data_IF_398036903481
#
_entry.id   IF_398036903481
#
_cell.length_a   1.000
_cell.length_b   1.000
_cell.length_c   1.000
_cell.angle_alpha   90.00
_cell.angle_beta   90.00
_cell.angle_gamma   90.00
#
_symmetry.space_group_name_H-M   'P 1'
#
loop_
_entity.id
_entity.type
_entity.pdbx_description
1 polymer ?
2 branched ?
3 branched ?
4 non-polymer ?
5 water ?
#
# COMPACT_ATOMS: atom_id res chain seq x y z
N UNK A 7 28.15 6.69 7.04
CA UNK A 7 29.10 7.75 6.68
C UNK A 7 28.42 9.13 6.55
N UNK A 8 28.90 10.10 7.34
CA UNK A 8 28.29 11.41 7.42
C UNK A 8 28.21 12.23 6.12
N UNK A 9 29.24 12.15 5.30
CA UNK A 9 29.27 12.86 4.02
C UNK A 9 28.20 12.29 3.08
N UNK A 10 28.04 10.97 3.09
CA UNK A 10 27.01 10.33 2.27
C UNK A 10 25.61 10.74 2.71
N UNK A 11 25.42 10.81 4.02
CA UNK A 11 24.16 11.27 4.60
C UNK A 11 23.92 12.74 4.22
N UNK A 12 24.97 13.55 4.19
CA UNK A 12 24.82 14.94 3.74
C UNK A 12 24.28 15.00 2.29
N UNK A 13 24.94 14.28 1.38
CA UNK A 13 24.60 14.28 -0.04
C UNK A 13 23.19 13.74 -0.28
N UNK A 14 22.81 12.74 0.51
CA UNK A 14 21.49 12.13 0.39
C UNK A 14 21.29 11.40 -0.93
N UNK A 15 20.03 11.17 -1.27
CA UNK A 15 19.72 10.46 -2.49
C UNK A 15 20.17 11.23 -3.71
N UNK A 16 20.65 10.51 -4.73
CA UNK A 16 20.97 11.11 -6.03
C UNK A 16 19.76 11.87 -6.62
N UNK A 17 20.03 12.78 -7.55
CA UNK A 17 18.98 13.55 -8.21
C UNK A 17 18.16 12.72 -9.18
N UNK A 18 18.80 11.73 -9.78
CA UNK A 18 18.15 10.78 -10.68
C UNK A 18 16.94 10.14 -10.03
N UNK A 19 17.16 9.60 -8.83
CA UNK A 19 16.12 8.93 -8.06
C UNK A 19 15.07 9.90 -7.54
N UNK A 20 13.82 9.69 -7.92
CA UNK A 20 12.73 10.45 -7.34
C UNK A 20 12.42 10.05 -5.90
N UNK A 21 11.64 10.90 -5.24
CA UNK A 21 11.23 10.69 -3.87
C UNK A 21 10.49 9.39 -3.76
N UNK A 22 9.67 9.10 -4.77
CA UNK A 22 8.81 7.92 -4.75
C UNK A 22 9.66 6.68 -4.96
N UNK A 23 10.61 6.73 -5.88
CA UNK A 23 11.49 5.57 -6.08
C UNK A 23 12.34 5.31 -4.83
N UNK A 24 12.83 6.37 -4.21
CA UNK A 24 13.71 6.23 -3.07
C UNK A 24 12.95 5.67 -1.87
N UNK A 25 11.72 6.16 -1.72
CA UNK A 25 10.84 5.68 -0.68
C UNK A 25 10.64 4.16 -0.78
N UNK A 26 10.21 3.70 -1.95
CA UNK A 26 9.95 2.28 -2.18
C UNK A 26 11.17 1.42 -1.89
N UNK A 27 12.33 1.91 -2.29
CA UNK A 27 13.56 1.16 -2.16
C UNK A 27 13.95 1.04 -0.67
N UNK A 28 13.78 2.11 0.09
CA UNK A 28 14.07 2.08 1.52
C UNK A 28 13.08 1.19 2.27
N UNK A 29 11.80 1.25 1.89
CA UNK A 29 10.75 0.41 2.45
C UNK A 29 11.10 -1.06 2.20
N UNK A 30 11.57 -1.33 1.00
CA UNK A 30 11.90 -2.69 0.60
C UNK A 30 13.10 -3.21 1.37
N UNK A 31 14.08 -2.32 1.61
CA UNK A 31 15.28 -2.71 2.31
C UNK A 31 15.00 -3.04 3.78
N UNK A 32 14.15 -2.24 4.42
CA UNK A 32 13.77 -2.53 5.80
C UNK A 32 12.99 -3.82 5.88
N UNK A 33 12.11 -4.03 4.91
CA UNK A 33 11.23 -5.18 4.89
C UNK A 33 12.04 -6.47 4.81
N UNK A 34 13.07 -6.49 3.96
CA UNK A 34 13.91 -7.67 3.80
C UNK A 34 14.68 -7.92 5.09
N UNK A 35 15.27 -6.85 5.62
CA UNK A 35 16.07 -6.90 6.85
C UNK A 35 15.26 -7.47 8.01
N UNK A 36 14.02 -6.99 8.13
CA UNK A 36 13.13 -7.41 9.19
C UNK A 36 12.60 -8.82 9.00
N UNK A 37 12.42 -9.26 7.76
CA UNK A 37 11.99 -10.62 7.53
C UNK A 37 13.06 -11.61 7.97
N UNK A 38 14.32 -11.22 7.81
CA UNK A 38 15.43 -12.07 8.17
C UNK A 38 15.53 -12.23 9.70
N UNK A 39 15.46 -11.11 10.43
CA UNK A 39 15.43 -11.13 11.89
C UNK A 39 14.29 -11.96 12.44
N UNK A 40 13.10 -11.73 11.89
CA UNK A 40 11.92 -12.45 12.36
C UNK A 40 12.11 -13.94 12.10
N UNK A 41 12.63 -14.28 10.92
CA UNK A 41 12.79 -15.68 10.58
C UNK A 41 13.80 -16.41 11.47
N UNK A 42 14.86 -15.71 11.85
CA UNK A 42 15.82 -16.29 12.77
C UNK A 42 15.19 -16.54 14.13
N UNK A 43 14.48 -15.56 14.67
CA UNK A 43 13.81 -15.76 15.95
C UNK A 43 12.80 -16.93 15.89
N UNK A 44 12.06 -17.00 14.80
CA UNK A 44 11.10 -18.10 14.59
C UNK A 44 11.77 -19.45 14.56
N UNK A 45 12.98 -19.50 14.01
CA UNK A 45 13.71 -20.75 13.90
C UNK A 45 14.18 -21.22 15.29
N UNK A 46 14.73 -20.29 16.08
CA UNK A 46 15.10 -20.61 17.46
C UNK A 46 13.90 -21.11 18.25
N UNK A 47 12.76 -20.45 18.09
CA UNK A 47 11.56 -20.85 18.79
C UNK A 47 11.23 -22.31 18.44
N UNK A 48 11.27 -22.62 17.15
CA UNK A 48 10.99 -23.95 16.64
C UNK A 48 11.94 -24.99 17.21
N UNK A 49 13.22 -24.62 17.29
CA UNK A 49 14.26 -25.53 17.69
C UNK A 49 14.16 -25.83 19.20
N UNK A 50 13.87 -24.81 19.99
CA UNK A 50 13.56 -25.00 21.41
C UNK A 50 12.31 -25.86 21.58
N UNK A 51 11.35 -25.67 20.70
CA UNK A 51 10.09 -26.40 20.74
C UNK A 51 10.26 -27.88 20.45
N UNK A 52 11.20 -28.21 19.56
CA UNK A 52 11.41 -29.58 19.13
C UNK A 52 12.03 -30.45 20.21
N UNK A 53 12.87 -29.85 21.04
CA UNK A 53 13.54 -30.56 22.12
C UNK A 53 12.61 -30.76 23.30
N UNK A 54 11.68 -29.82 23.45
CA UNK A 54 10.85 -29.74 24.63
C UNK A 54 9.45 -30.29 24.41
N UNK A 55 9.33 -31.29 23.54
CA UNK A 55 8.02 -31.73 23.08
C UNK A 55 7.17 -32.28 24.23
N UNK A 56 7.79 -33.06 25.11
CA UNK A 56 7.06 -33.68 26.19
C UNK A 56 7.19 -32.95 27.53
N UNK A 57 7.71 -31.74 27.51
CA UNK A 57 7.87 -30.91 28.69
C UNK A 57 6.56 -30.71 29.45
N UNK A 58 6.64 -30.48 30.76
CA UNK A 58 5.40 -30.18 31.49
C UNK A 58 4.81 -28.85 31.02
N UNK A 59 3.49 -28.76 31.12
CA UNK A 59 2.73 -27.64 30.60
C UNK A 59 3.36 -26.27 30.90
N UNK A 60 3.62 -25.97 32.17
CA UNK A 60 4.09 -24.64 32.56
C UNK A 60 5.49 -24.35 32.04
N UNK A 61 6.24 -25.41 31.79
CA UNK A 61 7.58 -25.26 31.24
C UNK A 61 7.47 -24.91 29.76
N UNK A 62 6.42 -25.43 29.12
CA UNK A 62 6.15 -25.17 27.72
C UNK A 62 5.60 -23.76 27.54
N UNK A 63 4.79 -23.32 28.49
CA UNK A 63 4.27 -21.98 28.43
C UNK A 63 5.41 -20.98 28.65
N UNK A 64 6.38 -21.30 29.51
CA UNK A 64 7.49 -20.37 29.75
C UNK A 64 8.37 -20.23 28.51
N UNK A 65 8.56 -21.33 27.80
CA UNK A 65 9.31 -21.34 26.57
C UNK A 65 8.61 -20.41 25.52
N UNK A 66 7.28 -20.44 25.49
CA UNK A 66 6.50 -19.60 24.58
C UNK A 66 6.53 -18.14 24.99
N UNK A 67 6.38 -17.85 26.28
CA UNK A 67 6.45 -16.47 26.74
C UNK A 67 7.80 -15.85 26.39
N UNK A 68 8.85 -16.67 26.47
CA UNK A 68 10.20 -16.25 26.16
C UNK A 68 10.30 -15.67 24.74
N UNK A 69 9.79 -16.40 23.76
CA UNK A 69 9.93 -15.96 22.38
C UNK A 69 8.86 -14.95 21.96
N UNK A 70 7.68 -15.03 22.57
CA UNK A 70 6.65 -14.04 22.27
C UNK A 70 7.14 -12.67 22.65
N UNK A 71 7.90 -12.61 23.73
CA UNK A 71 8.44 -11.38 24.27
C UNK A 71 9.55 -10.83 23.38
N UNK A 72 10.36 -11.72 22.83
CA UNK A 72 11.36 -11.28 21.87
C UNK A 72 10.69 -10.72 20.59
N UNK A 73 9.65 -11.40 20.13
CA UNK A 73 8.93 -10.99 18.96
C UNK A 73 8.24 -9.66 19.17
N UNK A 74 7.73 -9.43 20.38
CA UNK A 74 7.07 -8.16 20.66
C UNK A 74 8.03 -6.97 20.51
N UNK A 75 9.23 -7.11 21.06
CA UNK A 75 10.21 -6.05 20.94
C UNK A 75 10.57 -5.80 19.47
N UNK A 76 10.52 -6.87 18.69
CA UNK A 76 10.81 -6.82 17.27
C UNK A 76 9.69 -6.10 16.50
N UNK A 77 8.45 -6.48 16.79
CA UNK A 77 7.27 -5.89 16.16
C UNK A 77 7.25 -4.38 16.41
N UNK A 78 7.58 -3.97 17.63
CA UNK A 78 7.57 -2.54 17.95
C UNK A 78 8.66 -1.76 17.24
N UNK A 79 9.80 -2.40 16.98
CA UNK A 79 10.84 -1.79 16.16
C UNK A 79 10.38 -1.60 14.72
N UNK A 80 9.82 -2.67 14.16
CA UNK A 80 9.35 -2.71 12.79
C UNK A 80 8.35 -1.57 12.55
N UNK A 81 7.47 -1.38 13.51
CA UNK A 81 6.44 -0.39 13.36
C UNK A 81 6.97 1.03 13.66
N UNK A 82 7.95 1.16 14.54
CA UNK A 82 8.57 2.45 14.79
C UNK A 82 9.30 2.97 13.56
N UNK A 83 10.00 2.06 12.87
CA UNK A 83 10.71 2.34 11.65
C UNK A 83 9.76 2.82 10.56
N UNK A 84 8.68 2.06 10.40
CA UNK A 84 7.63 2.34 9.44
C UNK A 84 7.07 3.75 9.64
N UNK A 85 6.72 4.11 10.87
CA UNK A 85 6.19 5.45 11.16
C UNK A 85 7.15 6.53 10.72
N UNK A 86 8.42 6.30 11.00
CA UNK A 86 9.45 7.26 10.66
C UNK A 86 9.61 7.39 9.15
N UNK A 87 9.53 6.27 8.44
CA UNK A 87 9.70 6.26 6.99
C UNK A 87 8.50 6.94 6.33
N UNK A 88 7.34 6.65 6.87
CA UNK A 88 6.10 7.14 6.30
C UNK A 88 5.91 8.64 6.62
N UNK A 89 6.36 9.10 7.78
CA UNK A 89 6.26 10.52 8.08
C UNK A 89 7.21 11.34 7.22
N UNK A 90 8.44 10.88 7.07
CA UNK A 90 9.41 11.56 6.21
C UNK A 90 8.89 11.66 4.78
N UNK A 91 8.32 10.58 4.26
CA UNK A 91 7.77 10.58 2.91
C UNK A 91 6.57 11.54 2.75
N UNK A 92 5.67 11.52 3.73
CA UNK A 92 4.46 12.32 3.63
C UNK A 92 4.78 13.82 3.63
N UNK A 93 5.73 14.19 4.48
CA UNK A 93 6.25 15.54 4.57
C UNK A 93 6.90 16.02 3.26
N UNK A 94 7.67 15.14 2.62
CA UNK A 94 8.29 15.49 1.35
C UNK A 94 7.28 15.66 0.21
N UNK A 95 6.22 14.84 0.20
CA UNK A 95 5.26 14.85 -0.89
C UNK A 95 4.48 16.17 -0.87
N UNK A 96 3.93 16.50 0.29
CA UNK A 96 3.34 17.79 0.55
C UNK A 96 4.23 18.98 0.15
N UNK A 97 5.53 18.92 0.45
CA UNK A 97 6.44 20.01 0.09
C UNK A 97 6.60 20.10 -1.43
N UNK A 98 6.70 18.95 -2.09
CA UNK A 98 6.82 18.93 -3.55
C UNK A 98 5.58 19.51 -4.19
N UNK A 99 4.43 19.14 -3.67
CA UNK A 99 3.17 19.59 -4.23
C UNK A 99 3.03 21.09 -3.99
N UNK A 100 3.42 21.55 -2.80
CA UNK A 100 3.41 22.98 -2.51
C UNK A 100 4.34 23.73 -3.49
N UNK A 101 5.49 23.14 -3.79
CA UNK A 101 6.46 23.79 -4.65
C UNK A 101 5.97 23.90 -6.09
N UNK A 102 5.33 22.83 -6.56
CA UNK A 102 4.88 22.77 -7.94
C UNK A 102 3.80 23.83 -8.23
N UNK A 103 2.85 24.01 -7.30
CA UNK A 103 1.79 24.96 -7.52
C UNK A 103 2.29 26.39 -7.35
N UNK A 104 3.26 26.59 -6.47
CA UNK A 104 3.77 27.93 -6.27
C UNK A 104 4.66 28.38 -7.43
N UNK A 105 5.36 27.43 -8.03
CA UNK A 105 6.25 27.77 -9.13
C UNK A 105 5.42 28.00 -10.37
N UNK A 106 4.31 27.28 -10.46
CA UNK A 106 3.38 27.42 -11.57
C UNK A 106 2.67 28.76 -11.48
N UNK A 107 2.26 29.14 -10.27
CA UNK A 107 1.66 30.44 -10.04
C UNK A 107 2.64 31.55 -10.45
N UNK A 108 3.92 31.34 -10.13
CA UNK A 108 5.00 32.23 -10.52
C UNK A 108 5.09 32.39 -12.02
N UNK A 109 5.00 31.25 -12.72
CA UNK A 109 5.00 31.25 -14.17
C UNK A 109 3.86 32.07 -14.74
N UNK A 110 2.65 31.85 -14.20
CA UNK A 110 1.42 32.56 -14.60
C UNK A 110 1.60 34.07 -14.43
N UNK A 111 2.04 34.50 -13.25
CA UNK A 111 2.24 35.93 -13.00
C UNK A 111 3.30 36.57 -13.90
N UNK A 112 4.34 35.81 -14.26
CA UNK A 112 5.39 36.32 -15.12
C UNK A 112 4.86 36.49 -16.56
N UNK A 113 3.97 35.59 -16.97
CA UNK A 113 3.41 35.62 -18.31
C UNK A 113 2.43 36.75 -18.45
N UNK A 114 1.64 36.99 -17.40
CA UNK A 114 0.69 38.09 -17.38
C UNK A 114 1.35 39.45 -17.53
N UNK A 115 2.55 39.62 -17.00
CA UNK A 115 3.19 40.93 -16.99
C UNK A 115 4.16 41.12 -18.14
N UNK A 116 4.28 40.10 -18.98
CA UNK A 116 5.09 40.22 -20.20
C UNK A 116 4.59 41.38 -21.07
N UNK A 117 5.50 41.97 -21.84
CA UNK A 117 5.15 43.06 -22.75
C UNK A 117 5.93 42.94 -24.06
N UNK A 118 5.23 42.67 -25.17
CA UNK A 118 3.78 42.48 -25.32
C UNK A 118 3.31 41.16 -24.75
N UNK A 119 2.21 41.18 -23.98
CA UNK A 119 1.69 39.96 -23.36
C UNK A 119 1.32 38.92 -24.42
N UNK A 120 1.59 37.65 -24.13
CA UNK A 120 1.39 36.58 -25.09
C UNK A 120 0.32 35.61 -24.61
N UNK A 121 -0.83 35.65 -25.27
CA UNK A 121 -2.00 34.85 -24.91
C UNK A 121 -1.68 33.37 -24.76
N UNK A 122 -0.85 32.83 -25.63
CA UNK A 122 -0.62 31.39 -25.62
C UNK A 122 0.21 31.00 -24.40
N UNK A 123 1.18 31.84 -24.06
CA UNK A 123 2.04 31.61 -22.92
C UNK A 123 1.25 31.75 -21.62
N UNK A 124 0.40 32.76 -21.54
CA UNK A 124 -0.45 32.96 -20.36
C UNK A 124 -1.41 31.79 -20.18
N UNK A 125 -2.04 31.39 -21.27
CA UNK A 125 -2.97 30.27 -21.22
C UNK A 125 -2.28 28.98 -20.80
N UNK A 126 -1.07 28.77 -21.31
CA UNK A 126 -0.33 27.56 -21.00
C UNK A 126 0.08 27.53 -19.53
N UNK A 127 0.58 28.67 -19.05
CA UNK A 127 0.99 28.84 -17.66
C UNK A 127 -0.18 28.62 -16.69
N UNK A 128 -1.37 29.06 -17.09
CA UNK A 128 -2.58 28.91 -16.29
C UNK A 128 -3.05 27.45 -16.20
N UNK A 129 -3.01 26.76 -17.33
CA UNK A 129 -3.30 25.32 -17.35
C UNK A 129 -2.40 24.58 -16.36
N UNK A 130 -1.11 24.92 -16.39
CA UNK A 130 -0.12 24.28 -15.51
C UNK A 130 -0.40 24.61 -14.03
N UNK A 131 -0.81 25.84 -13.75
CA UNK A 131 -1.13 26.24 -12.37
C UNK A 131 -2.39 25.54 -11.86
N UNK A 132 -3.42 25.48 -12.70
CA UNK A 132 -4.67 24.82 -12.36
C UNK A 132 -4.49 23.32 -12.13
N UNK A 133 -3.59 22.67 -12.87
CA UNK A 133 -3.30 21.26 -12.64
C UNK A 133 -2.64 21.01 -11.29
N UNK A 134 -1.72 21.90 -10.93
CA UNK A 134 -0.94 21.78 -9.71
C UNK A 134 -1.83 21.90 -8.48
N UNK A 135 -2.81 22.81 -8.56
CA UNK A 135 -3.80 22.95 -7.50
C UNK A 135 -4.70 21.73 -7.47
N UNK A 136 -5.04 21.20 -8.64
CA UNK A 136 -5.86 20.00 -8.70
C UNK A 136 -5.11 18.78 -8.15
N UNK A 137 -3.78 18.79 -8.33
CA UNK A 137 -2.99 17.71 -7.77
C UNK A 137 -3.07 17.76 -6.24
N UNK A 138 -3.11 18.96 -5.68
CA UNK A 138 -3.20 19.06 -4.22
C UNK A 138 -4.59 18.65 -3.75
N UNK A 139 -5.61 19.01 -4.52
CA UNK A 139 -6.96 18.63 -4.18
C UNK A 139 -7.14 17.11 -4.19
N UNK A 140 -6.60 16.43 -5.21
CA UNK A 140 -6.75 14.97 -5.32
C UNK A 140 -5.95 14.25 -4.24
N UNK A 141 -4.77 14.78 -3.92
CA UNK A 141 -3.98 14.24 -2.83
C UNK A 141 -4.69 14.39 -1.49
N UNK A 142 -5.46 15.46 -1.33
CA UNK A 142 -6.17 15.68 -0.08
C UNK A 142 -7.33 14.71 0.06
N UNK A 143 -8.03 14.47 -1.04
CA UNK A 143 -9.12 13.50 -1.05
C UNK A 143 -8.63 12.06 -0.92
N UNK A 144 -7.56 11.71 -1.63
CA UNK A 144 -7.07 10.34 -1.68
C UNK A 144 -6.47 9.88 -0.37
N UNK A 145 -5.70 10.77 0.26
CA UNK A 145 -5.13 10.45 1.55
C UNK A 145 -6.25 10.27 2.59
N UNK A 146 -7.28 11.10 2.49
CA UNK A 146 -8.42 10.94 3.40
C UNK A 146 -9.11 9.62 3.13
N UNK A 147 -9.28 9.28 1.86
CA UNK A 147 -9.94 8.07 1.43
C UNK A 147 -9.13 6.85 1.87
N UNK A 148 -7.82 6.99 1.82
CA UNK A 148 -6.94 5.90 2.19
C UNK A 148 -6.94 5.63 3.70
N UNK A 149 -6.88 6.70 4.50
CA UNK A 149 -6.95 6.55 5.95
C UNK A 149 -8.31 5.99 6.36
N UNK A 150 -9.38 6.43 5.70
CA UNK A 150 -10.68 5.86 5.99
C UNK A 150 -10.69 4.34 5.73
N UNK A 151 -9.94 3.94 4.71
CA UNK A 151 -9.99 2.57 4.20
C UNK A 151 -9.16 1.58 5.03
N UNK A 152 -8.13 2.07 5.73
CA UNK A 152 -7.23 1.17 6.45
C UNK A 152 -7.12 1.50 7.93
N UNK A 153 -7.77 2.58 8.34
CA UNK A 153 -7.64 3.09 9.70
C UNK A 153 -8.79 4.04 10.01
N UNK A 154 -10.02 3.48 10.10
CA UNK A 154 -11.24 4.31 10.18
C UNK A 154 -11.31 5.24 11.39
N UNK A 155 -10.58 4.94 12.46
CA UNK A 155 -10.62 5.79 13.65
C UNK A 155 -9.81 7.07 13.45
N UNK A 156 -8.72 6.94 12.70
CA UNK A 156 -7.86 8.07 12.37
C UNK A 156 -8.58 9.03 11.40
N UNK A 157 -9.49 8.46 10.62
CA UNK A 157 -10.26 9.18 9.60
C UNK A 157 -11.17 10.24 10.21
N UNK A 158 -11.92 9.84 11.24
CA UNK A 158 -12.80 10.73 11.97
C UNK A 158 -12.04 11.93 12.53
N UNK A 159 -10.78 11.74 12.89
CA UNK A 159 -9.96 12.83 13.39
C UNK A 159 -9.64 13.88 12.32
N UNK A 160 -9.72 13.47 11.05
CA UNK A 160 -9.31 14.28 9.91
C UNK A 160 -10.42 15.14 9.30
N UNK A 161 -11.64 14.60 9.27
CA UNK A 161 -12.76 15.16 8.53
C UNK A 161 -12.76 16.67 8.40
N UNK A 162 -12.91 17.35 9.53
CA UNK A 162 -12.97 18.79 9.54
C UNK A 162 -11.77 19.43 8.86
N UNK A 163 -10.58 18.94 9.16
CA UNK A 163 -9.35 19.47 8.59
C UNK A 163 -9.32 19.31 7.05
N UNK A 164 -9.77 18.16 6.57
CA UNK A 164 -9.90 17.87 5.15
C UNK A 164 -10.90 18.83 4.51
N UNK A 165 -12.01 18.99 5.20
CA UNK A 165 -13.11 19.85 4.78
C UNK A 165 -12.63 21.30 4.64
N UNK A 166 -11.82 21.74 5.60
CA UNK A 166 -11.25 23.07 5.58
C UNK A 166 -10.24 23.25 4.45
N UNK A 167 -9.39 22.25 4.29
CA UNK A 167 -8.31 22.29 3.31
C UNK A 167 -8.87 22.42 1.88
N UNK A 168 -9.96 21.69 1.59
CA UNK A 168 -10.54 21.74 0.26
C UNK A 168 -11.11 23.14 -0.04
N UNK A 169 -11.74 23.77 0.96
CA UNK A 169 -12.26 25.15 0.78
C UNK A 169 -11.11 26.10 0.56
N UNK A 170 -10.03 25.93 1.32
CA UNK A 170 -8.83 26.73 1.14
C UNK A 170 -8.32 26.69 -0.30
N UNK A 171 -8.18 25.49 -0.86
CA UNK A 171 -7.67 25.32 -2.22
C UNK A 171 -8.57 26.02 -3.22
N UNK A 172 -9.86 25.84 -3.03
CA UNK A 172 -10.88 26.33 -3.91
C UNK A 172 -10.87 27.86 -3.98
N UNK A 173 -10.80 28.51 -2.82
CA UNK A 173 -10.72 29.95 -2.78
C UNK A 173 -9.45 30.45 -3.42
N UNK A 174 -8.34 29.82 -3.09
CA UNK A 174 -7.05 30.26 -3.61
C UNK A 174 -7.04 30.22 -5.14
N UNK A 175 -7.60 29.17 -5.72
CA UNK A 175 -7.67 29.09 -7.17
C UNK A 175 -8.50 30.27 -7.74
N UNK A 176 -9.67 30.51 -7.18
CA UNK A 176 -10.50 31.65 -7.59
C UNK A 176 -9.78 33.00 -7.42
N UNK A 177 -9.10 33.20 -6.28
CA UNK A 177 -8.29 34.41 -6.14
C UNK A 177 -7.20 34.48 -7.20
N UNK A 178 -6.61 33.35 -7.58
CA UNK A 178 -5.60 33.38 -8.64
C UNK A 178 -6.18 33.68 -10.04
N UNK A 179 -7.36 33.12 -10.29
CA UNK A 179 -8.03 33.31 -11.56
C UNK A 179 -8.31 34.80 -11.71
N UNK A 180 -8.60 35.43 -10.58
CA UNK A 180 -8.86 36.86 -10.54
C UNK A 180 -7.68 37.72 -10.97
N UNK A 181 -6.49 37.15 -11.00
CA UNK A 181 -5.32 37.95 -11.35
C UNK A 181 -5.25 38.20 -12.84
N UNK A 182 -6.13 37.59 -13.61
CA UNK A 182 -6.22 37.84 -15.04
C UNK A 182 -6.50 39.32 -15.32
N UNK A 183 -7.14 40.02 -14.38
CA UNK A 183 -7.45 41.44 -14.60
C UNK A 183 -6.18 42.33 -14.55
N UNK A 184 -5.03 41.71 -14.29
CA UNK A 184 -3.74 42.39 -14.42
C UNK A 184 -3.50 42.85 -15.84
N UNK A 185 -4.03 42.10 -16.80
CA UNK A 185 -3.98 42.46 -18.21
C UNK A 185 -5.31 42.21 -18.91
N UNK A 186 -6.30 43.08 -18.63
CA UNK A 186 -7.70 42.92 -19.07
C UNK A 186 -7.90 42.72 -20.57
N UNK A 187 -6.94 43.16 -21.38
CA UNK A 187 -7.08 42.98 -22.82
C UNK A 187 -6.64 41.57 -23.19
N UNK A 188 -5.73 41.01 -22.40
CA UNK A 188 -5.37 39.61 -22.60
C UNK A 188 -6.48 38.74 -22.02
N UNK A 189 -7.13 39.25 -20.98
CA UNK A 189 -8.26 38.56 -20.36
C UNK A 189 -9.37 38.32 -21.38
N UNK A 190 -9.71 39.37 -22.11
CA UNK A 190 -10.78 39.31 -23.09
C UNK A 190 -10.42 38.42 -24.27
N UNK A 191 -9.21 38.57 -24.79
CA UNK A 191 -8.77 37.69 -25.86
C UNK A 191 -8.82 36.20 -25.47
N UNK A 192 -8.65 35.90 -24.17
CA UNK A 192 -8.55 34.52 -23.68
C UNK A 192 -9.85 33.91 -23.14
N UNK A 193 -10.83 34.76 -22.89
CA UNK A 193 -12.17 34.39 -22.40
C UNK A 193 -12.76 33.02 -22.86
N UNK A 194 -12.79 32.76 -24.18
CA UNK A 194 -13.38 31.47 -24.55
C UNK A 194 -12.51 30.29 -24.15
N UNK A 195 -11.20 30.46 -24.25
CA UNK A 195 -10.28 29.40 -23.85
C UNK A 195 -10.35 29.15 -22.34
N UNK A 196 -10.69 30.16 -21.57
CA UNK A 196 -10.77 30.03 -20.13
C UNK A 196 -11.97 29.20 -19.72
N UNK A 197 -13.07 29.38 -20.45
CA UNK A 197 -14.25 28.55 -20.23
C UNK A 197 -13.91 27.09 -20.54
N UNK A 198 -13.01 26.91 -21.50
CA UNK A 198 -12.61 25.59 -21.98
C UNK A 198 -11.69 24.89 -20.95
N UNK A 199 -10.69 25.63 -20.45
CA UNK A 199 -9.88 25.21 -19.32
C UNK A 199 -10.69 24.70 -18.13
N UNK A 200 -11.64 25.52 -17.68
CA UNK A 200 -12.31 25.23 -16.43
C UNK A 200 -13.35 24.13 -16.57
N UNK A 201 -14.02 24.08 -17.72
CA UNK A 201 -15.18 23.19 -17.82
C UNK A 201 -15.04 22.10 -18.86
N UNK A 202 -14.36 22.36 -19.96
CA UNK A 202 -14.16 21.31 -20.94
C UNK A 202 -13.05 20.38 -20.46
N UNK A 203 -11.92 20.94 -20.06
CA UNK A 203 -10.79 20.14 -19.53
C UNK A 203 -10.95 19.82 -18.06
N UNK A 204 -11.97 20.39 -17.44
CA UNK A 204 -12.29 20.15 -16.03
C UNK A 204 -11.16 20.52 -15.08
N UNK A 205 -10.46 21.60 -15.38
CA UNK A 205 -9.41 22.07 -14.49
C UNK A 205 -9.91 23.05 -13.43
N UNK A 206 -11.20 23.42 -13.48
CA UNK A 206 -11.75 24.33 -12.50
C UNK A 206 -11.81 23.74 -11.11
N UNK A 207 -11.59 24.57 -10.08
CA UNK A 207 -11.58 24.10 -8.69
C UNK A 207 -12.89 23.48 -8.20
N UNK A 208 -14.00 23.75 -8.87
CA UNK A 208 -15.31 23.24 -8.47
C UNK A 208 -15.80 22.11 -9.38
N UNK A 209 -14.93 21.60 -10.25
CA UNK A 209 -15.24 20.41 -11.03
C UNK A 209 -15.19 19.16 -10.16
N UNK B 7 -24.96 -8.19 -14.53
CA UNK B 7 -25.39 -9.44 -15.15
C UNK B 7 -24.77 -10.65 -14.43
N UNK B 8 -25.63 -11.57 -14.00
CA UNK B 8 -25.20 -12.77 -13.29
C UNK B 8 -24.20 -13.59 -14.06
N UNK B 9 -24.44 -13.75 -15.36
CA UNK B 9 -23.57 -14.54 -16.22
C UNK B 9 -22.15 -13.96 -16.26
N UNK B 10 -22.02 -12.65 -16.29
CA UNK B 10 -20.69 -12.00 -16.25
C UNK B 10 -19.95 -12.27 -14.93
N UNK B 11 -20.71 -12.27 -13.84
CA UNK B 11 -20.15 -12.51 -12.53
C UNK B 11 -19.73 -13.98 -12.44
N UNK B 12 -20.47 -14.88 -13.10
CA UNK B 12 -20.09 -16.29 -13.13
C UNK B 12 -18.74 -16.47 -13.80
N UNK B 13 -18.52 -15.78 -14.92
CA UNK B 13 -17.29 -15.97 -15.69
C UNK B 13 -16.08 -15.37 -15.00
N UNK B 14 -16.31 -14.32 -14.20
CA UNK B 14 -15.23 -13.61 -13.53
C UNK B 14 -14.26 -12.97 -14.50
N UNK B 15 -13.07 -12.64 -14.02
CA UNK B 15 -12.07 -11.99 -14.86
C UNK B 15 -11.61 -12.86 -16.00
N UNK B 16 -11.17 -12.25 -17.11
CA UNK B 16 -10.56 -13.01 -18.19
C UNK B 16 -9.23 -13.63 -17.76
N UNK B 17 -8.87 -14.73 -18.40
CA UNK B 17 -7.68 -15.47 -18.04
C UNK B 17 -6.38 -14.72 -18.24
N UNK B 18 -6.36 -13.75 -19.15
CA UNK B 18 -5.12 -13.03 -19.45
C UNK B 18 -4.77 -12.01 -18.38
N UNK B 19 -5.73 -11.70 -17.50
CA UNK B 19 -5.50 -10.77 -16.41
C UNK B 19 -5.10 -11.52 -15.15
N UNK B 20 -3.93 -11.20 -14.61
CA UNK B 20 -3.49 -11.87 -13.40
C UNK B 20 -4.34 -11.41 -12.22
N UNK B 21 -4.29 -12.15 -11.13
CA UNK B 21 -5.04 -11.79 -9.93
C UNK B 21 -4.52 -10.47 -9.39
N UNK B 22 -3.24 -10.25 -9.59
CA UNK B 22 -2.57 -9.05 -9.08
C UNK B 22 -3.01 -7.82 -9.88
N UNK B 23 -2.95 -7.93 -11.20
CA UNK B 23 -3.42 -6.87 -12.07
C UNK B 23 -4.91 -6.59 -11.80
N UNK B 24 -5.68 -7.65 -11.60
CA UNK B 24 -7.10 -7.54 -11.35
C UNK B 24 -7.40 -6.83 -10.06
N UNK B 25 -6.64 -7.20 -9.05
CA UNK B 25 -6.78 -6.64 -7.71
C UNK B 25 -6.48 -5.14 -7.69
N UNK B 26 -5.36 -4.74 -8.29
CA UNK B 26 -4.99 -3.33 -8.33
C UNK B 26 -6.03 -2.51 -9.10
N UNK B 27 -6.52 -3.06 -10.22
CA UNK B 27 -7.53 -2.40 -11.03
C UNK B 27 -8.78 -2.16 -10.20
N UNK B 28 -9.23 -3.18 -9.48
CA UNK B 28 -10.45 -3.06 -8.68
C UNK B 28 -10.24 -2.09 -7.52
N UNK B 29 -9.03 -2.04 -6.98
CA UNK B 29 -8.76 -1.19 -5.85
C UNK B 29 -8.80 0.26 -6.31
N UNK B 30 -8.31 0.48 -7.52
CA UNK B 30 -8.22 1.82 -8.10
C UNK B 30 -9.59 2.30 -8.60
N UNK B 31 -10.39 1.40 -9.17
CA UNK B 31 -11.79 1.70 -9.46
C UNK B 31 -12.52 2.19 -8.21
N UNK B 32 -12.39 1.44 -7.11
CA UNK B 32 -13.09 1.80 -5.89
C UNK B 32 -12.56 3.11 -5.33
N UNK B 33 -11.26 3.31 -5.44
CA UNK B 33 -10.64 4.53 -4.94
C UNK B 33 -11.18 5.78 -5.68
N UNK B 34 -11.21 5.74 -7.01
CA UNK B 34 -11.72 6.88 -7.78
C UNK B 34 -13.20 7.10 -7.49
N UNK B 35 -13.94 6.00 -7.37
CA UNK B 35 -15.36 6.05 -7.02
C UNK B 35 -15.60 6.73 -5.67
N UNK B 36 -14.82 6.38 -4.64
CA UNK B 36 -15.02 6.91 -3.30
C UNK B 36 -14.52 8.36 -3.11
N UNK B 37 -13.51 8.76 -3.87
CA UNK B 37 -13.03 10.13 -3.82
C UNK B 37 -14.12 11.06 -4.32
N UNK B 38 -14.89 10.62 -5.30
CA UNK B 38 -15.93 11.48 -5.84
C UNK B 38 -17.08 11.62 -4.85
N UNK B 39 -17.44 10.55 -4.17
CA UNK B 39 -18.48 10.63 -3.15
C UNK B 39 -18.07 11.61 -2.06
N UNK B 40 -16.84 11.47 -1.62
CA UNK B 40 -16.33 12.31 -0.55
C UNK B 40 -16.28 13.77 -1.02
N UNK B 41 -15.87 14.00 -2.26
CA UNK B 41 -15.81 15.38 -2.74
C UNK B 41 -17.20 15.97 -2.80
N UNK B 42 -18.18 15.20 -3.25
CA UNK B 42 -19.58 15.64 -3.29
C UNK B 42 -20.13 16.04 -1.94
N UNK B 43 -19.83 15.25 -0.90
CA UNK B 43 -20.29 15.54 0.44
C UNK B 43 -19.56 16.75 1.03
N UNK B 44 -18.26 16.83 0.76
CA UNK B 44 -17.45 17.93 1.29
C UNK B 44 -17.92 19.26 0.74
N UNK B 45 -18.40 19.25 -0.49
CA UNK B 45 -18.85 20.47 -1.16
C UNK B 45 -20.25 20.88 -0.69
N UNK B 46 -21.14 19.90 -0.51
CA UNK B 46 -22.41 20.15 0.15
C UNK B 46 -22.19 20.78 1.52
N UNK B 47 -21.24 20.22 2.27
CA UNK B 47 -20.94 20.69 3.61
C UNK B 47 -20.50 22.13 3.58
N UNK B 48 -19.62 22.46 2.62
CA UNK B 48 -19.10 23.82 2.51
C UNK B 48 -20.20 24.80 2.16
N UNK B 49 -21.19 24.37 1.37
CA UNK B 49 -22.26 25.28 0.99
C UNK B 49 -23.22 25.51 2.14
N UNK B 50 -23.60 24.45 2.86
CA UNK B 50 -24.44 24.59 4.05
C UNK B 50 -23.73 25.45 5.10
N UNK B 51 -22.43 25.21 5.25
CA UNK B 51 -21.57 25.96 6.15
C UNK B 51 -21.65 27.44 5.86
N UNK B 52 -21.42 27.78 4.61
CA UNK B 52 -21.44 29.17 4.15
C UNK B 52 -22.82 29.81 4.27
N UNK B 53 -23.83 29.10 3.78
CA UNK B 53 -25.22 29.56 3.82
C UNK B 53 -25.69 29.88 5.24
N UNK B 54 -25.15 29.19 6.24
CA UNK B 54 -25.62 29.33 7.61
C UNK B 54 -24.61 29.99 8.56
N UNK B 55 -23.61 30.67 8.01
CA UNK B 55 -22.54 31.23 8.85
C UNK B 55 -23.03 32.34 9.79
N UNK B 56 -24.01 33.13 9.34
CA UNK B 56 -24.54 34.23 10.15
C UNK B 56 -25.64 33.80 11.12
N UNK B 57 -26.00 32.51 11.09
CA UNK B 57 -27.05 31.97 11.94
C UNK B 57 -26.49 31.64 13.33
N UNK B 58 -27.38 31.32 14.31
CA UNK B 58 -26.90 31.00 15.65
C UNK B 58 -26.00 29.75 15.71
N UNK B 59 -25.09 29.72 16.67
CA UNK B 59 -24.17 28.59 16.86
C UNK B 59 -24.90 27.25 17.04
N UNK B 60 -26.07 27.27 17.66
CA UNK B 60 -26.87 26.07 17.80
C UNK B 60 -27.30 25.54 16.44
N UNK B 61 -27.71 26.46 15.57
CA UNK B 61 -28.05 26.07 14.20
C UNK B 61 -26.80 25.56 13.47
N UNK B 62 -25.66 26.21 13.70
CA UNK B 62 -24.39 25.91 13.03
C UNK B 62 -23.75 24.61 13.51
N UNK B 63 -23.79 24.37 14.81
CA UNK B 63 -23.17 23.17 15.38
C UNK B 63 -23.98 21.93 15.00
N UNK B 64 -25.31 22.09 14.95
CA UNK B 64 -26.20 21.03 14.50
C UNK B 64 -25.93 20.65 13.06
N UNK B 65 -25.37 21.59 12.30
CA UNK B 65 -25.08 21.39 10.89
C UNK B 65 -23.79 20.59 10.73
N UNK B 66 -22.74 21.01 11.41
CA UNK B 66 -21.47 20.29 11.42
C UNK B 66 -21.63 18.83 11.80
N UNK B 67 -22.39 18.56 12.83
CA UNK B 67 -22.57 17.19 13.27
C UNK B 67 -23.31 16.38 12.19
N UNK B 68 -24.14 17.06 11.41
CA UNK B 68 -24.94 16.38 10.39
C UNK B 68 -24.06 15.75 9.30
N UNK B 69 -23.09 16.51 8.82
CA UNK B 69 -22.20 16.03 7.78
C UNK B 69 -21.14 15.09 8.34
N UNK B 70 -20.68 15.38 9.56
CA UNK B 70 -19.80 14.48 10.29
C UNK B 70 -20.42 13.09 10.37
N UNK B 71 -21.69 13.03 10.72
CA UNK B 71 -22.46 11.79 10.70
C UNK B 71 -22.50 11.13 9.32
N UNK B 72 -22.73 11.94 8.29
CA UNK B 72 -22.77 11.47 6.91
C UNK B 72 -21.45 10.82 6.53
N UNK B 73 -20.35 11.51 6.83
CA UNK B 73 -19.01 11.05 6.48
C UNK B 73 -18.65 9.78 7.26
N UNK B 74 -19.08 9.71 8.51
CA UNK B 74 -18.81 8.51 9.31
C UNK B 74 -19.41 7.27 8.66
N UNK B 75 -20.63 7.39 8.15
CA UNK B 75 -21.23 6.29 7.40
C UNK B 75 -20.38 5.97 6.19
N UNK B 76 -19.84 7.02 5.57
CA UNK B 76 -19.04 6.85 4.36
C UNK B 76 -17.71 6.16 4.67
N UNK B 77 -17.03 6.61 5.72
CA UNK B 77 -15.81 5.96 6.18
C UNK B 77 -16.06 4.49 6.45
N UNK B 78 -17.16 4.19 7.12
CA UNK B 78 -17.50 2.81 7.43
C UNK B 78 -17.64 1.98 6.18
N UNK B 79 -18.40 2.48 5.21
CA UNK B 79 -18.56 1.78 3.94
C UNK B 79 -17.24 1.57 3.22
N UNK B 80 -16.39 2.61 3.19
CA UNK B 80 -15.08 2.50 2.57
C UNK B 80 -14.22 1.44 3.28
N UNK B 81 -14.20 1.49 4.60
CA UNK B 81 -13.41 0.53 5.40
C UNK B 81 -13.85 -0.94 5.19
N UNK B 82 -15.15 -1.19 5.28
CA UNK B 82 -15.70 -2.51 5.07
C UNK B 82 -15.42 -3.05 3.70
N UNK B 83 -15.53 -2.19 2.70
CA UNK B 83 -15.30 -2.57 1.31
C UNK B 83 -13.84 -2.96 1.06
N UNK B 84 -12.91 -2.18 1.60
CA UNK B 84 -11.50 -2.51 1.57
C UNK B 84 -11.23 -3.85 2.26
N UNK B 85 -11.95 -4.14 3.35
CA UNK B 85 -11.81 -5.42 4.04
C UNK B 85 -12.21 -6.59 3.14
N UNK B 86 -13.37 -6.48 2.48
CA UNK B 86 -13.84 -7.53 1.58
C UNK B 86 -12.90 -7.74 0.39
N UNK B 87 -12.33 -6.65 -0.09
CA UNK B 87 -11.40 -6.70 -1.21
C UNK B 87 -10.08 -7.34 -0.80
N UNK B 88 -9.60 -7.00 0.39
CA UNK B 88 -8.36 -7.57 0.91
C UNK B 88 -8.54 -9.06 1.25
N UNK B 89 -9.73 -9.43 1.74
CA UNK B 89 -10.01 -10.83 2.04
C UNK B 89 -10.07 -11.67 0.78
N UNK B 90 -10.81 -11.22 -0.22
CA UNK B 90 -10.85 -11.90 -1.51
C UNK B 90 -9.46 -12.09 -2.09
N UNK B 91 -8.65 -11.04 -2.09
CA UNK B 91 -7.30 -11.15 -2.66
C UNK B 91 -6.36 -12.07 -1.83
N UNK B 92 -6.41 -12.01 -0.49
CA UNK B 92 -5.51 -12.86 0.30
C UNK B 92 -5.87 -14.33 0.12
N UNK B 93 -7.17 -14.63 0.19
CA UNK B 93 -7.66 -15.97 -0.05
C UNK B 93 -7.20 -16.53 -1.41
N UNK B 94 -7.13 -15.69 -2.43
CA UNK B 94 -6.72 -16.20 -3.74
C UNK B 94 -5.23 -16.40 -3.89
N UNK B 95 -4.44 -15.56 -3.25
CA UNK B 95 -2.99 -15.71 -3.31
C UNK B 95 -2.55 -16.98 -2.56
N UNK B 96 -3.22 -17.28 -1.45
CA UNK B 96 -2.89 -18.45 -0.68
C UNK B 96 -3.22 -19.71 -1.49
N UNK B 97 -4.33 -19.68 -2.22
CA UNK B 97 -4.73 -20.81 -3.08
C UNK B 97 -3.73 -20.99 -4.23
N UNK B 98 -3.29 -19.90 -4.83
CA UNK B 98 -2.31 -19.99 -5.91
C UNK B 98 -1.02 -20.60 -5.39
N UNK B 99 -0.54 -20.11 -4.26
CA UNK B 99 0.71 -20.62 -3.71
C UNK B 99 0.55 -22.09 -3.33
N UNK B 100 -0.61 -22.45 -2.76
CA UNK B 100 -0.91 -23.85 -2.49
C UNK B 100 -0.82 -24.70 -3.74
N UNK B 101 -1.37 -24.20 -4.83
CA UNK B 101 -1.50 -25.00 -6.02
C UNK B 101 -0.16 -25.20 -6.67
N UNK B 102 0.67 -24.17 -6.61
CA UNK B 102 1.98 -24.25 -7.22
C UNK B 102 2.87 -25.27 -6.49
N UNK B 103 2.86 -25.27 -5.15
CA UNK B 103 3.72 -26.23 -4.43
C UNK B 103 3.20 -27.68 -4.49
N UNK B 104 1.88 -27.85 -4.44
CA UNK B 104 1.32 -29.19 -4.54
C UNK B 104 1.55 -29.78 -5.93
N UNK B 105 1.43 -28.94 -6.96
CA UNK B 105 1.65 -29.37 -8.33
C UNK B 105 3.12 -29.70 -8.52
N UNK B 106 3.98 -28.90 -7.91
CA UNK B 106 5.41 -29.18 -7.98
C UNK B 106 5.78 -30.47 -7.20
N UNK B 107 5.12 -30.72 -6.07
CA UNK B 107 5.42 -31.92 -5.28
C UNK B 107 5.07 -33.14 -6.11
N UNK B 108 3.93 -33.05 -6.78
CA UNK B 108 3.47 -34.11 -7.66
C UNK B 108 4.52 -34.45 -8.72
N UNK B 109 5.13 -33.41 -9.31
CA UNK B 109 6.18 -33.60 -10.28
C UNK B 109 7.41 -34.28 -9.70
N UNK B 110 7.79 -33.86 -8.50
CA UNK B 110 8.96 -34.41 -7.81
C UNK B 110 8.77 -35.86 -7.41
N UNK B 111 7.55 -36.23 -7.04
CA UNK B 111 7.23 -37.60 -6.66
C UNK B 111 7.24 -38.52 -7.88
N UNK B 112 6.69 -38.03 -8.99
CA UNK B 112 6.68 -38.76 -10.25
C UNK B 112 8.10 -39.04 -10.74
N UNK B 113 8.90 -37.99 -10.86
CA UNK B 113 10.27 -38.12 -11.33
C UNK B 113 11.10 -39.03 -10.42
N UNK B 114 10.83 -38.94 -9.13
CA UNK B 114 11.54 -39.68 -8.09
C UNK B 114 11.27 -41.17 -8.20
N UNK B 115 10.06 -41.48 -8.66
CA UNK B 115 9.54 -42.83 -8.62
C UNK B 115 9.61 -43.46 -10.01
N UNK B 116 10.14 -42.71 -10.97
CA UNK B 116 10.31 -43.20 -12.33
C UNK B 116 11.22 -44.41 -12.34
N UNK B 117 11.09 -45.25 -13.36
CA UNK B 117 11.91 -46.45 -13.46
C UNK B 117 12.70 -46.49 -14.76
N UNK B 118 13.99 -46.14 -14.70
CA UNK B 118 14.69 -45.69 -13.50
C UNK B 118 14.68 -44.16 -13.36
N UNK B 119 14.83 -43.66 -12.12
CA UNK B 119 14.84 -42.19 -11.93
C UNK B 119 16.06 -41.56 -12.59
N UNK B 120 15.88 -40.39 -13.20
CA UNK B 120 16.98 -39.72 -13.88
C UNK B 120 17.30 -38.38 -13.22
N UNK B 121 18.54 -38.26 -12.75
CA UNK B 121 19.01 -37.15 -11.92
C UNK B 121 18.69 -35.73 -12.44
N UNK B 122 18.66 -35.55 -13.75
CA UNK B 122 18.33 -34.23 -14.30
C UNK B 122 16.86 -33.91 -14.04
N UNK B 123 15.99 -34.90 -14.26
CA UNK B 123 14.55 -34.70 -14.08
C UNK B 123 14.19 -34.45 -12.61
N UNK B 124 14.63 -35.36 -11.74
CA UNK B 124 14.43 -35.21 -10.30
C UNK B 124 14.84 -33.82 -9.83
N UNK B 125 16.08 -33.45 -10.13
CA UNK B 125 16.67 -32.21 -9.63
C UNK B 125 15.96 -30.95 -10.16
N UNK B 126 15.44 -30.99 -11.38
CA UNK B 126 14.65 -29.86 -11.86
C UNK B 126 13.36 -29.77 -11.05
N UNK B 127 12.70 -30.91 -10.89
CA UNK B 127 11.46 -31.00 -10.10
C UNK B 127 11.67 -30.61 -8.63
N UNK B 128 12.75 -31.07 -8.03
CA UNK B 128 13.04 -30.74 -6.64
C UNK B 128 13.27 -29.25 -6.48
N UNK B 129 13.88 -28.64 -7.50
CA UNK B 129 14.11 -27.20 -7.50
C UNK B 129 12.81 -26.42 -7.59
N UNK B 130 11.93 -26.85 -8.48
CA UNK B 130 10.66 -26.18 -8.66
C UNK B 130 9.86 -26.28 -7.37
N UNK B 131 9.91 -27.46 -6.74
CA UNK B 131 9.24 -27.67 -5.46
C UNK B 131 9.75 -26.76 -4.35
N UNK B 132 11.06 -26.75 -4.12
CA UNK B 132 11.64 -25.94 -3.04
C UNK B 132 11.28 -24.48 -3.20
N UNK B 133 11.41 -23.95 -4.42
CA UNK B 133 11.05 -22.57 -4.71
C UNK B 133 9.61 -22.29 -4.29
N UNK B 134 8.73 -23.22 -4.64
CA UNK B 134 7.33 -23.09 -4.27
C UNK B 134 7.14 -23.01 -2.74
N UNK B 135 7.81 -23.87 -1.97
CA UNK B 135 7.73 -23.81 -0.50
C UNK B 135 8.39 -22.53 0.04
N UNK B 136 9.52 -22.14 -0.53
CA UNK B 136 10.11 -20.85 -0.18
C UNK B 136 9.16 -19.68 -0.43
N UNK B 137 8.35 -19.80 -1.48
CA UNK B 137 7.40 -18.75 -1.79
C UNK B 137 6.36 -18.65 -0.68
N UNK B 138 5.84 -19.78 -0.22
CA UNK B 138 4.89 -19.73 0.89
C UNK B 138 5.56 -19.21 2.17
N UNK B 139 6.83 -19.54 2.35
CA UNK B 139 7.54 -19.05 3.52
C UNK B 139 7.72 -17.54 3.47
N UNK B 140 8.21 -17.01 2.34
CA UNK B 140 8.34 -15.55 2.16
C UNK B 140 7.00 -14.87 2.41
N UNK B 141 5.94 -15.45 1.88
CA UNK B 141 4.63 -14.83 1.97
C UNK B 141 4.18 -14.75 3.41
N UNK B 142 4.39 -15.83 4.15
CA UNK B 142 3.99 -15.91 5.55
C UNK B 142 4.73 -14.89 6.40
N UNK B 143 6.05 -14.80 6.23
CA UNK B 143 6.83 -13.78 6.92
C UNK B 143 6.43 -12.36 6.52
N UNK B 144 6.27 -12.13 5.22
CA UNK B 144 6.04 -10.78 4.71
C UNK B 144 4.67 -10.30 5.19
N UNK B 145 3.68 -11.19 5.15
CA UNK B 145 2.37 -10.79 5.64
C UNK B 145 2.47 -10.36 7.10
N UNK B 146 3.23 -11.13 7.89
CA UNK B 146 3.35 -10.90 9.31
C UNK B 146 4.17 -9.64 9.62
N UNK B 147 5.29 -9.44 8.92
CA UNK B 147 6.05 -8.21 9.05
C UNK B 147 5.14 -7.01 8.72
N UNK B 148 4.23 -7.19 7.76
CA UNK B 148 3.34 -6.11 7.37
C UNK B 148 2.27 -5.79 8.43
N UNK B 149 1.65 -6.80 9.02
CA UNK B 149 0.69 -6.53 10.10
C UNK B 149 1.42 -5.91 11.32
N UNK B 150 2.67 -6.30 11.52
CA UNK B 150 3.46 -5.71 12.58
C UNK B 150 3.72 -4.23 12.29
N UNK B 151 4.00 -3.93 11.03
CA UNK B 151 4.27 -2.55 10.61
C UNK B 151 3.06 -1.61 10.78
N UNK B 152 1.85 -2.19 10.76
CA UNK B 152 0.61 -1.43 10.60
C UNK B 152 -0.38 -1.54 11.75
N UNK B 153 -0.52 -2.74 12.30
CA UNK B 153 -1.48 -2.99 13.38
C UNK B 153 -0.86 -3.86 14.48
N UNK B 154 -0.50 -3.23 15.61
CA UNK B 154 0.25 -3.87 16.70
C UNK B 154 -0.49 -5.03 17.35
N UNK B 155 -1.78 -4.85 17.62
CA UNK B 155 -2.53 -5.86 18.36
C UNK B 155 -2.81 -7.08 17.50
N UNK B 156 -2.93 -6.88 16.20
CA UNK B 156 -3.21 -8.00 15.30
C UNK B 156 -1.98 -8.88 15.10
N UNK B 157 -0.81 -8.25 15.18
CA UNK B 157 0.46 -8.96 15.13
C UNK B 157 0.65 -9.85 16.38
N UNK B 158 0.39 -9.29 17.55
CA UNK B 158 0.38 -10.03 18.83
C UNK B 158 -0.44 -11.32 18.75
N UNK B 159 -1.53 -11.30 18.01
CA UNK B 159 -2.44 -12.43 18.01
C UNK B 159 -2.13 -13.49 16.96
N UNK B 160 -1.43 -13.10 15.89
CA UNK B 160 -1.12 -14.05 14.81
C UNK B 160 0.26 -14.68 15.03
N UNK B 161 0.97 -14.10 15.98
CA UNK B 161 2.35 -14.47 16.27
C UNK B 161 2.56 -15.99 16.39
N UNK B 162 1.72 -16.66 17.16
CA UNK B 162 1.89 -18.08 17.39
C UNK B 162 1.51 -18.89 16.14
N UNK B 163 0.45 -18.48 15.46
CA UNK B 163 0.03 -19.12 14.21
C UNK B 163 1.15 -19.09 13.16
N UNK B 164 1.85 -17.96 13.08
CA UNK B 164 2.91 -17.81 12.09
C UNK B 164 4.04 -18.80 12.40
N UNK B 165 4.46 -18.80 13.66
CA UNK B 165 5.39 -19.81 14.21
C UNK B 165 5.01 -21.23 13.79
N UNK B 166 3.76 -21.61 14.10
CA UNK B 166 3.25 -22.92 13.70
C UNK B 166 3.32 -23.13 12.17
N UNK B 167 2.87 -22.13 11.41
CA UNK B 167 2.87 -22.24 9.96
C UNK B 167 4.28 -22.45 9.40
N UNK B 168 5.24 -21.66 9.86
CA UNK B 168 6.63 -21.86 9.45
C UNK B 168 7.17 -23.24 9.77
N UNK B 169 6.73 -23.85 10.88
CA UNK B 169 7.24 -25.17 11.25
C UNK B 169 6.67 -26.20 10.32
N UNK B 170 5.41 -25.98 9.94
CA UNK B 170 4.74 -26.91 9.04
C UNK B 170 5.46 -26.93 7.70
N UNK B 171 5.83 -25.77 7.17
CA UNK B 171 6.53 -25.70 5.89
C UNK B 171 7.83 -26.48 6.05
N UNK B 172 8.56 -26.18 7.11
CA UNK B 172 9.86 -26.82 7.39
C UNK B 172 9.78 -28.36 7.48
N UNK B 173 8.74 -28.85 8.12
CA UNK B 173 8.48 -30.28 8.21
C UNK B 173 8.18 -30.91 6.84
N UNK B 174 7.37 -30.24 6.04
CA UNK B 174 7.10 -30.70 4.67
C UNK B 174 8.37 -30.80 3.83
N UNK B 175 9.18 -29.74 3.84
CA UNK B 175 10.43 -29.75 3.12
C UNK B 175 11.34 -30.90 3.55
N UNK B 176 11.56 -31.05 4.85
CA UNK B 176 12.39 -32.14 5.36
C UNK B 176 11.87 -33.50 4.91
N UNK B 177 10.57 -33.73 5.05
CA UNK B 177 9.97 -34.98 4.60
C UNK B 177 10.18 -35.24 3.10
N UNK B 178 10.07 -34.18 2.30
CA UNK B 178 10.22 -34.33 0.86
C UNK B 178 11.66 -34.65 0.49
N UNK B 179 12.61 -33.99 1.15
CA UNK B 179 14.03 -34.27 0.95
C UNK B 179 14.43 -35.67 1.46
N UNK B 180 13.75 -36.12 2.51
CA UNK B 180 13.98 -37.45 3.07
C UNK B 180 13.59 -38.54 2.10
N UNK B 181 12.63 -38.26 1.23
CA UNK B 181 12.22 -39.20 0.20
C UNK B 181 13.34 -39.39 -0.81
N UNK B 182 14.12 -38.33 -0.99
CA UNK B 182 15.26 -38.40 -1.89
C UNK B 182 16.32 -39.33 -1.31
N UNK B 183 16.46 -39.29 0.02
CA UNK B 183 17.45 -40.11 0.70
C UNK B 183 17.15 -41.61 0.54
N UNK B 184 15.90 -41.97 0.29
CA UNK B 184 15.51 -43.36 0.03
C UNK B 184 16.35 -44.00 -1.09
N UNK B 185 16.90 -43.16 -1.96
CA UNK B 185 17.82 -43.62 -3.00
C UNK B 185 19.18 -42.97 -2.75
N UNK B 186 20.05 -43.66 -1.99
CA UNK B 186 21.31 -43.11 -1.48
C UNK B 186 22.29 -42.69 -2.57
N UNK B 187 22.33 -43.42 -3.68
CA UNK B 187 23.26 -43.10 -4.74
C UNK B 187 22.77 -41.88 -5.51
N UNK B 188 21.46 -41.74 -5.61
CA UNK B 188 20.84 -40.57 -6.25
C UNK B 188 20.88 -39.37 -5.30
N UNK B 189 20.72 -39.62 -4.01
CA UNK B 189 20.72 -38.57 -3.01
C UNK B 189 22.11 -37.94 -2.89
N UNK B 190 23.13 -38.79 -2.76
CA UNK B 190 24.51 -38.32 -2.64
C UNK B 190 24.95 -37.58 -3.89
N UNK B 191 24.45 -38.01 -5.05
CA UNK B 191 24.79 -37.40 -6.32
C UNK B 191 24.24 -35.98 -6.43
N UNK B 192 22.96 -35.83 -6.13
CA UNK B 192 22.30 -34.53 -6.28
C UNK B 192 22.55 -33.63 -5.07
N UNK B 193 22.96 -34.22 -3.95
CA UNK B 193 23.14 -33.47 -2.70
C UNK B 193 24.09 -32.27 -2.82
N UNK B 194 25.23 -32.41 -3.52
CA UNK B 194 26.03 -31.19 -3.70
C UNK B 194 25.25 -30.09 -4.40
N UNK B 195 24.52 -30.44 -5.45
CA UNK B 195 23.66 -29.46 -6.12
C UNK B 195 22.53 -29.03 -5.18
N UNK B 196 21.94 -30.00 -4.48
CA UNK B 196 20.85 -29.72 -3.54
C UNK B 196 21.28 -28.79 -2.40
N UNK B 197 22.41 -29.12 -1.76
CA UNK B 197 22.92 -28.32 -0.65
C UNK B 197 23.23 -26.90 -1.11
N UNK B 198 23.72 -26.78 -2.33
CA UNK B 198 23.88 -25.48 -2.97
C UNK B 198 22.52 -24.81 -3.03
N UNK B 199 21.53 -25.54 -3.51
CA UNK B 199 20.18 -25.03 -3.69
C UNK B 199 19.41 -24.82 -2.38
N UNK B 200 19.52 -25.79 -1.46
CA UNK B 200 18.79 -25.73 -0.19
C UNK B 200 19.23 -24.52 0.62
N UNK B 201 20.52 -24.21 0.57
CA UNK B 201 21.04 -22.99 1.14
C UNK B 201 21.22 -21.94 0.05
N UNK B 202 20.32 -21.95 -0.93
CA UNK B 202 20.21 -20.89 -1.93
C UNK B 202 18.78 -20.34 -1.94
X LIG C 1 2.03 10.05 -13.64
X LIG C 1 3.04 8.90 -13.61
X LIG C 1 4.20 9.24 -12.66
X LIG C 1 3.70 9.69 -11.27
X LIG C 1 2.59 10.76 -11.44
X LIG C 1 1.91 11.01 -10.11
X LIG C 1 2.60 11.22 -14.26
X LIG C 1 2.36 7.68 -13.15
X LIG C 1 5.00 10.27 -13.23
X LIG C 1 3.24 8.58 -10.50
X LIG C 1 1.55 10.30 -12.33
X LIG C 1 0.87 10.39 -9.86
X LIG C 1 2.46 11.84 -9.36
X LIG C 1 2.05 6.61 -14.12
X LIG C 1 3.28 5.82 -14.38
X LIG C 1 1.57 7.21 -15.39
X LIG C 1 0.99 5.74 -13.58
X LIG C 2 4.17 8.01 -9.54
X LIG C 2 3.68 6.61 -9.13
X LIG C 2 2.46 6.71 -8.22
X LIG C 2 2.72 7.62 -7.03
X LIG C 2 3.12 8.97 -7.61
X LIG C 2 3.23 10.15 -6.65
X LIG C 2 3.31 5.86 -10.30
X LIG C 2 2.08 5.42 -7.78
X LIG C 2 1.52 7.75 -6.31
X LIG C 2 4.35 8.84 -8.37
X LIG C 2 4.61 10.42 -6.27
X LIG C 2 4.36 4.75 -10.88
X LIG C 2 3.80 4.14 -12.10
X LIG C 2 5.65 5.42 -11.18
X LIG C 2 4.56 3.71 -9.85
X LIG C 2 4.97 10.42 -4.83
X LIG C 2 6.36 10.92 -4.70
X LIG C 2 4.08 11.33 -4.09
X LIG C 2 4.89 9.08 -4.23
X LIG C 3 1.65 7.55 -4.89
X LIG C 3 0.53 8.32 -4.18
X LIG C 3 -0.82 7.61 -4.18
X LIG C 3 -0.70 6.10 -3.89
X LIG C 3 0.38 5.53 -4.80
X LIG C 3 0.57 4.03 -4.55
X LIG C 3 0.96 8.63 -2.82
X LIG C 3 -1.43 7.80 -5.44
X LIG C 3 -0.37 5.88 -2.52
X LIG C 3 1.64 6.16 -4.53
X LIG C 3 1.60 3.66 -3.98
X LIG C 3 -0.32 3.25 -4.97
X LIG C 3 1.49 9.98 -2.54
X LIG C 3 0.94 10.47 -1.26
X LIG C 3 1.18 10.93 -3.63
X LIG C 3 2.95 9.80 -2.40
X LIG C 4 -1.45 5.52 -1.61
X LIG C 4 -1.15 6.10 -0.21
X LIG C 4 0.02 5.34 0.44
X LIG C 4 -0.29 3.83 0.50
X LIG C 4 -0.57 3.36 -0.94
X LIG C 4 -0.80 1.84 -1.10
X LIG C 4 -0.87 7.51 -0.30
X LIG C 4 0.31 5.85 1.73
X LIG C 4 0.85 3.14 1.00
X LIG C 4 -1.68 4.09 -1.53
X LIG C 4 -2.23 1.52 -1.19
X LIG C 4 -2.07 8.58 0.05
X LIG C 4 -1.57 9.96 -0.05
X LIG C 4 -3.18 8.37 -0.88
X LIG C 4 -2.54 8.37 1.43
X LIG C 4 -2.81 0.56 -0.23
X LIG C 4 -4.17 0.26 -0.68
X LIG C 4 -1.99 -0.65 -0.16
X LIG C 4 -2.90 1.14 1.11
X LIG C 5 2.25 -1.10 2.62
X LIG C 5 0.70 2.03 1.93
X LIG C 5 2.11 1.40 2.15
X LIG C 5 2.06 0.27 3.11
X LIG C 5 3.01 2.47 2.76
X LIG C 5 3.74 3.17 1.75
X LIG C 5 2.29 3.40 3.74
X LIG C 5 0.95 3.36 3.93
X LIG C 5 0.15 2.47 3.18
X LIG C 5 0.19 4.17 4.95
X LIG C 5 3.45 -1.64 3.26
X LIG C 5 2.46 -1.16 1.18
X LIG C 5 1.05 -1.85 2.98
X LIG C 5 -1.05 4.26 4.89
X LIG C 5 0.80 4.77 5.87
X LIG D 1 8.32 -21.45 -15.05
X LIG D 1 9.72 -20.88 -14.76
X LIG D 1 9.78 -19.33 -14.80
X LIG D 1 8.51 -18.60 -14.33
X LIG D 1 7.26 -19.33 -14.82
X LIG D 1 6.02 -18.69 -14.24
X LIG D 1 8.11 -21.51 -16.47
X LIG D 1 10.21 -21.39 -13.46
X LIG D 1 10.08 -18.93 -16.14
X LIG D 1 8.48 -18.45 -12.90
X LIG D 1 7.31 -20.70 -14.37
X LIG D 1 5.20 -19.45 -13.66
X LIG D 1 5.85 -17.46 -14.38
X LIG D 1 11.18 -22.51 -13.47
X LIG D 1 12.42 -22.10 -14.17
X LIG D 1 10.60 -23.67 -14.18
X LIG D 1 11.51 -22.89 -12.09
X LIG D 2 9.43 -17.53 -12.30
X LIG D 2 9.05 -17.25 -10.84
X LIG D 2 7.81 -16.37 -10.74
X LIG D 2 7.93 -15.11 -11.59
X LIG D 2 8.37 -15.46 -13.03
X LIG D 2 8.74 -14.21 -13.82
X LIG D 2 8.80 -18.51 -10.14
X LIG D 2 7.63 -15.98 -9.38
X LIG D 2 6.65 -14.48 -11.62
X LIG D 2 9.57 -16.29 -13.02
X LIG D 2 9.50 -13.33 -12.94
X LIG D 2 9.96 -19.14 -9.20
X LIG D 2 9.55 -19.03 -7.77
X LIG D 2 10.15 -20.57 -9.54
X LIG D 2 11.24 -18.42 -9.40
X LIG D 2 10.90 -13.00 -13.32
X LIG D 2 10.90 -12.18 -14.55
X LIG D 2 11.54 -12.24 -12.23
X LIG D 2 11.67 -14.24 -13.55
X LIG D 3 6.60 -13.04 -11.80
X LIG D 3 5.14 -12.59 -12.04
X LIG D 3 4.31 -12.52 -10.73
X LIG D 3 5.07 -11.95 -9.53
X LIG D 3 6.49 -12.53 -9.46
X LIG D 3 7.26 -11.81 -8.38
X LIG D 3 5.10 -11.31 -12.75
X LIG D 3 3.84 -13.82 -10.40
X LIG D 3 5.11 -10.51 -9.55
X LIG D 3 7.18 -12.31 -10.70
X LIG D 3 8.39 -11.37 -8.66
X LIG D 3 6.73 -11.70 -7.25
X LIG D 3 4.83 -11.33 -14.21
X LIG D 3 3.50 -11.94 -14.46
X LIG D 3 5.87 -12.14 -14.90
X LIG D 3 4.84 -9.95 -14.74
X LIG D 4 3.86 -9.82 -9.32
X LIG D 4 4.09 -8.41 -8.70
X LIG D 4 4.40 -8.48 -7.21
X LIG D 4 3.35 -9.32 -6.49
X LIG D 4 3.30 -10.71 -7.14
X LIG D 4 2.35 -11.71 -6.48
X LIG D 4 5.18 -7.74 -9.37
X LIG D 4 4.41 -7.17 -6.67
X LIG D 4 3.70 -9.43 -5.10
X LIG D 4 2.91 -10.58 -8.53
X LIG D 4 0.99 -11.56 -6.99
X LIG D 4 4.85 -6.63 -10.54
X LIG D 4 6.10 -5.97 -10.96
X LIG D 4 4.22 -7.31 -11.70
X LIG D 4 3.92 -5.61 -9.99
X LIG D 4 -0.10 -11.28 -6.04
X LIG D 4 0.02 -9.92 -5.50
X LIG D 4 -1.39 -11.42 -6.73
X LIG D 4 -0.05 -12.25 -4.93
X LIG D 5 2.65 -9.05 -4.18
X LIG D 5 2.99 -9.56 -2.77
X LIG D 5 4.16 -8.77 -2.17
X LIG D 5 3.88 -7.27 -2.23
X LIG D 5 3.55 -6.87 -3.68
X LIG D 5 3.14 -5.41 -3.70
X LIG D 5 1.80 -9.43 -1.91
X LIG D 5 5.33 -9.06 -2.90
X LIG D 5 2.81 -6.92 -1.36
X LIG D 5 2.42 -7.63 -4.16
X LIG D 5 1.95 -5.14 -3.97
X LIG D 5 4.02 -4.55 -3.47
X LIG D 5 1.03 -10.63 -1.56
X LIG D 5 0.41 -10.46 -0.23
X LIG D 5 1.89 -11.82 -1.55
X LIG D 5 -0.05 -10.82 -2.56
X LIG D 6 3.20 -6.53 -0.03
X LIG D 6 1.99 -6.59 0.92
X LIG D 6 0.96 -5.56 0.49
X LIG D 6 1.61 -4.17 0.49
X LIG D 6 2.85 -4.18 -0.41
X LIG D 6 3.61 -2.86 -0.34
X LIG D 6 1.41 -7.91 0.95
X LIG D 6 -0.14 -5.57 1.39
X LIG D 6 0.68 -3.21 0.01
X LIG D 6 3.78 -5.22 0.01
X LIG D 6 4.15 -2.59 -1.67
X LIG D 6 1.77 -8.91 2.20
X LIG D 6 0.56 -9.65 2.61
X LIG D 6 2.81 -9.87 1.77
X LIG D 6 2.26 -8.11 3.34
X LIG D 6 3.68 -1.36 -2.36
X LIG D 6 4.24 -1.35 -3.72
X LIG D 6 2.21 -1.37 -2.44
X LIG D 6 4.14 -0.17 -1.63
X LIG E 1 -17.30 28.85 -15.50
#
# INVERSE_FOLDING_TARGET
EAEFPTDGVDIYFGMPGEISEHEGFLRAKMDLEERRMRQINEVMREWAMADNQSKNLPKADRQALNEHFQSILQTLEEQVSGERQRLVETHATRVIALINDQRRAALEGFLAALQADPPQAERVLLALRRYLRAEQKEQRHTLRHYQHVAAVDPEKAQQMRFQVHTHLQVIEERVNQSLGLLDQNPHLAQELRPQIQELLHSEHLGPSEL
EAEFPTDGVDIYFGMPGEISEHEGFLRAKMDLEERRMRQINEVMREWAMADNQSKNLPKADRQALNEHFQSILQTLEEQVSGERQRLVETHATRVIALINDQRRAALEGFLAALQADPPQAERVLLALRRYLRAEQKEQRHTLRHYQHVAAVDPEKAQQMRFQVHTHLQVIEERVNQSLGLLDQNPHLAQELRPQIQELLHSEHLGPSEL
IDS C1 C2 C3 C4 C5 C6 O1 O2 O3 O4 O5 O6A O6B S O1S O2S O3S
SGN C1 C2 C3 C4 C5 C6 N2 O3 O4 O5 O6 S1 O1S O2S O3S S2 O4S O5S O6S
IDS C1 C2 C3 C4 C5 C6 O2 O3 O4 O5 O6A O6B S O1S O2S O3S
SGN C1 C2 C3 C4 C5 C6 N2 O3 O4 O5 O6 S1 O1S O2S O3S S2 O4S O5S O6S
UAP S C1 C2 O2 C3 O3 C4 C5 O5 C6 O1S O2S O3S O6B O6A
IDS C1 C2 C3 C4 C5 C6 O1 O2 O3 O4 O5 O6A O6B S O1S O2S O3S
SGN C1 C2 C3 C4 C5 C6 N2 O3 O4 O5 O6 S1 O1S O2S O3S S2 O4S O5S O6S
IDS C1 C2 C3 C4 C5 C6 O2 O3 O4 O5 O6A O6B S O1S O2S O3S
SGN C1 C2 C3 C4 C5 C6 N2 O3 O4 O5 O6 S1 O1S O2S O3S S2 O4S O5S O6S
IDS C1 C2 C3 C4 C5 C6 O2 O3 O4 O5 O6A O6B S O1S O2S O3S
SGN C1 C2 C3 C4 C5 C6 N2 O3 O4 O5 O6 S1 O1S O2S O3S S2 O4S O5S O6S
ZN ZN
#
